data_IF_445476109763
#
_entry.id   IF_445476109763
#
_cell.length_a   1.000
_cell.length_b   1.000
_cell.length_c   1.000
_cell.angle_alpha   90.00
_cell.angle_beta   90.00
_cell.angle_gamma   90.00
#
_symmetry.space_group_name_H-M   'P 1'
#
loop_
_entity.id
_entity.type
_entity.pdbx_description
1 polymer ?
#
# COMPACT_ATOMS: atom_id res chain seq x y z
N UNK A 1 11.94 -8.75 11.18
CA UNK A 1 13.23 -9.39 11.17
C UNK A 1 14.02 -9.98 10.48
N UNK A 2 13.55 -10.35 9.63
CA UNK A 2 14.10 -10.84 8.02
C UNK A 2 14.60 -12.20 8.29
N UNK A 3 13.58 -13.15 8.78
CA UNK A 3 13.40 -14.32 9.68
C UNK A 3 12.55 -14.95 8.61
N UNK A 4 11.54 -14.34 8.92
CA UNK A 4 9.70 -14.48 8.21
C UNK A 4 9.87 -14.46 6.69
N UNK A 5 9.29 -15.49 6.22
CA UNK A 5 9.13 -15.54 4.61
C UNK A 5 8.21 -15.79 4.32
N UNK A 6 7.59 -15.25 3.56
CA UNK A 6 5.67 -15.41 3.13
C UNK A 6 6.41 -15.49 1.98
N UNK A 7 5.28 -17.10 0.84
CA UNK A 7 5.61 -17.15 0.04
C UNK A 7 4.13 -17.61 -0.79
N UNK A 8 3.87 -16.90 -2.00
CA UNK A 8 2.58 -17.36 -2.83
C UNK A 8 2.73 -17.74 -4.08
N UNK A 9 2.53 -18.55 -4.19
CA UNK A 9 2.21 -19.15 -5.17
C UNK A 9 1.68 -18.48 -6.58
N UNK A 10 1.95 -18.07 -7.61
CA UNK A 10 1.43 -17.77 -9.02
C UNK A 10 0.31 -18.71 -9.55
N UNK A 11 -0.06 -20.01 -9.17
CA UNK A 11 -0.40 -21.30 -9.58
C UNK A 11 -1.95 -20.81 -8.65
N UNK A 12 -2.81 -21.12 -9.81
CA UNK A 12 -4.37 -20.74 -9.37
C UNK A 12 -4.67 -22.18 -8.48
N UNK A 13 -5.51 -22.02 -6.69
CA UNK A 13 -5.92 -22.41 -6.05
C UNK A 13 -4.73 -23.57 -5.07
N UNK A 14 -3.55 -22.65 -5.58
CA UNK A 14 -2.36 -23.17 -4.62
C UNK A 14 -2.30 -21.80 -3.22
N UNK A 15 -2.60 -22.45 -2.36
CA UNK A 15 -2.83 -21.74 -0.76
C UNK A 15 -1.08 -21.02 -0.85
N UNK A 16 -1.17 -19.79 0.28
CA UNK A 16 -0.23 -19.26 0.75
C UNK A 16 0.62 -20.12 1.90
N UNK A 17 2.04 -20.10 2.01
CA UNK A 17 2.61 -20.94 3.10
C UNK A 17 3.77 -19.69 3.28
N UNK A 18 3.98 -19.63 4.67
CA UNK A 18 5.59 -19.07 5.27
C UNK A 18 6.01 -19.98 5.94
N UNK A 19 7.08 -19.09 6.33
CA UNK A 19 8.45 -19.97 6.89
C UNK A 19 9.28 -19.31 8.07
N UNK A 20 9.41 -19.37 8.95
CA UNK A 20 10.26 -19.01 10.03
C UNK A 20 11.85 -19.04 10.44
N UNK A 21 12.20 -20.46 9.09
CA UNK A 21 13.41 -20.85 9.18
C UNK A 21 14.49 -21.34 8.22
N UNK A 22 14.37 -19.89 7.09
CA UNK A 22 14.69 -20.07 6.03
C UNK A 22 14.26 -20.92 4.97
N UNK A 23 13.25 -21.27 5.62
CA UNK A 23 12.46 -21.84 3.92
C UNK A 23 13.07 -23.34 4.18
N UNK A 24 13.71 -23.68 5.50
CA UNK A 24 13.61 -25.49 5.79
C UNK A 24 12.15 -25.92 6.02
N UNK A 25 11.58 -25.98 6.52
CA UNK A 25 9.78 -26.26 7.05
C UNK A 25 9.07 -25.08 6.38
N UNK A 26 7.83 -25.36 5.96
CA UNK A 26 6.83 -24.15 5.09
C UNK A 26 5.10 -24.77 5.99
N UNK A 27 5.00 -23.27 6.46
CA UNK A 27 3.76 -23.99 6.94
C UNK A 27 2.33 -23.19 6.11
N UNK A 28 1.48 -23.84 5.45
CA UNK A 28 0.33 -23.37 4.66
C UNK A 28 -0.24 -22.35 5.95
N UNK A 29 -0.57 -21.26 5.14
CA UNK A 29 -1.67 -20.05 5.93
C UNK A 29 -3.20 -20.46 5.67
N UNK A 30 -3.67 -20.80 7.13
CA UNK A 30 -4.91 -21.27 7.58
C UNK A 30 -5.81 -19.52 7.12
N UNK A 31 -7.01 -19.90 6.62
CA UNK A 31 -8.22 -18.78 6.80
C UNK A 31 -8.17 -17.73 5.45
N UNK A 32 -6.52 -17.85 4.72
CA UNK A 32 -6.32 -17.14 3.61
C UNK A 32 -6.87 -17.51 2.65
N UNK A 33 -7.49 -16.97 1.35
CA UNK A 33 -7.69 -17.41 -0.03
C UNK A 33 -6.58 -17.40 -0.58
N UNK A 34 -6.38 -18.66 -1.56
CA UNK A 34 -5.74 -18.53 -2.29
C UNK A 34 -5.51 -17.64 -3.50
N UNK A 35 -4.42 -16.81 -3.99
CA UNK A 35 -4.66 -15.46 -4.91
C UNK A 35 -4.47 -13.97 -4.61
N UNK A 36 -5.01 -14.12 -2.72
CA UNK A 36 -4.95 -13.27 -1.80
C UNK A 36 -3.56 -12.23 -2.06
N UNK A 37 -4.04 -11.44 -2.41
CA UNK A 37 -2.75 -10.36 -1.88
C UNK A 37 -2.54 -9.96 -0.84
N UNK A 38 -1.24 -9.67 -0.46
CA UNK A 38 -0.68 -9.81 0.45
C UNK A 38 0.57 -8.36 1.10
N UNK A 39 0.38 -7.68 2.58
CA UNK A 39 1.23 -7.03 3.02
C UNK A 39 1.61 -7.36 4.25
N UNK A 40 2.90 -6.85 4.97
CA UNK A 40 3.81 -7.27 6.03
C UNK A 40 3.35 -6.02 6.51
N UNK A 41 3.14 -5.84 8.34
CA UNK A 41 3.16 -4.94 8.79
C UNK A 41 4.65 -4.68 9.12
N UNK A 42 4.74 -2.92 9.35
CA UNK A 42 6.49 -2.85 9.31
C UNK A 42 6.84 -2.36 10.71
N UNK A 43 5.68 -2.27 11.35
CA UNK A 43 6.19 -2.31 12.97
C UNK A 43 5.84 -3.60 13.94
N UNK A 44 4.80 -4.28 13.59
CA UNK A 44 4.86 -5.74 13.95
C UNK A 44 5.13 -6.67 13.24
N UNK A 45 6.08 -7.43 13.23
CA UNK A 45 6.86 -8.56 12.65
C UNK A 45 6.06 -9.75 12.70
N UNK A 46 5.19 -10.01 13.76
CA UNK A 46 3.82 -11.11 13.72
C UNK A 46 2.90 -10.77 13.09
N UNK A 47 2.38 -9.43 12.40
CA UNK A 47 1.28 -9.22 11.85
C UNK A 47 1.48 -9.22 10.34
N UNK A 48 0.34 -9.69 9.65
CA UNK A 48 0.13 -9.68 8.30
C UNK A 48 -1.18 -9.22 7.74
N UNK A 49 -1.09 -9.12 6.57
CA UNK A 49 -2.39 -8.60 6.08
C UNK A 49 -3.46 -9.63 4.59
N UNK A 50 -4.16 -9.84 4.33
CA UNK A 50 -4.44 -10.42 2.99
C UNK A 50 -5.42 -9.64 2.69
N UNK A 51 -6.03 -9.37 1.21
CA UNK A 51 -6.99 -9.02 0.78
C UNK A 51 -7.25 -10.13 -0.80
N UNK A 52 -8.59 -10.46 -0.98
CA UNK A 52 -9.30 -11.11 -1.66
C UNK A 52 -10.33 -10.92 -1.83
N UNK A 53 -11.17 -10.56 -3.26
CA UNK A 53 -12.63 -10.24 -3.64
C UNK A 53 -13.29 -9.70 -2.32
N UNK A 54 -12.51 -8.41 -2.30
CA UNK A 54 -12.78 -7.56 -1.28
C UNK A 54 -12.79 -7.82 -0.05
N UNK A 55 -12.71 -8.65 0.33
CA UNK A 55 -12.35 -9.12 1.98
C UNK A 55 -11.06 -9.19 2.63
N UNK A 56 -10.56 -8.15 3.69
CA UNK A 56 -9.56 -7.63 4.28
C UNK A 56 -9.27 -8.90 5.48
N UNK A 57 -7.74 -9.85 5.92
CA UNK A 57 -7.45 -10.68 6.26
C UNK A 57 -6.77 -10.12 7.63
N UNK A 58 -6.61 -10.67 8.34
CA UNK A 58 -5.42 -10.42 9.16
C UNK A 58 -4.85 -11.60 9.88
N UNK A 59 -3.92 -11.18 10.19
CA UNK A 59 -2.85 -12.57 10.87
C UNK A 59 -2.14 -11.95 12.33
N UNK A 60 -2.11 -12.72 13.28
CA UNK A 60 -1.13 -12.18 14.72
C UNK A 60 0.03 -12.91 15.02
N UNK A 61 0.14 -13.89 13.95
CA UNK A 61 0.69 -15.21 14.95
C UNK A 61 2.14 -15.71 13.31
N UNK A 62 2.34 -14.43 12.87
CA UNK A 62 3.60 -14.94 11.86
C UNK A 62 3.12 -15.20 10.75
N UNK A 63 1.51 -15.19 10.35
CA UNK A 63 1.33 -15.14 8.88
C UNK A 63 0.30 -16.92 9.01
N UNK A 64 0.18 -17.58 9.88
CA UNK A 64 -0.14 -19.16 9.74
C UNK A 64 -1.44 -18.93 9.89
N UNK A 65 -1.99 -18.35 10.80
CA UNK A 65 -3.73 -17.94 10.53
C UNK A 65 -3.97 -16.81 10.29
N UNK A 66 -5.24 -16.76 9.51
CA UNK A 66 -5.73 -15.13 9.22
C UNK A 66 -7.58 -15.14 9.31
N UNK A 67 -7.95 -14.24 9.82
CA UNK A 67 -9.19 -13.99 10.00
C UNK A 67 -9.71 -12.66 9.23
N UNK A 68 -11.25 -12.59 9.05
CA UNK A 68 -11.52 -11.45 7.65
C UNK A 68 -11.87 -10.15 9.00
N UNK A 69 -10.94 -9.24 8.91
CA UNK A 69 -11.38 -7.84 9.60
C UNK A 69 -12.29 -6.77 9.03
N UNK A 70 -12.37 -6.85 8.08
CA UNK A 70 -13.18 -5.84 6.49
C UNK A 70 -13.86 -6.56 6.02
N UNK A 71 -14.69 -5.65 4.85
CA UNK A 71 -14.92 -5.80 3.88
C UNK A 71 -15.40 -4.43 2.79
N UNK A 72 -15.03 -4.49 1.52
CA UNK A 72 -15.46 -3.54 0.51
C UNK A 72 -15.67 -4.08 -0.72
N UNK A 73 -16.76 -2.80 -1.30
CA UNK A 73 -17.56 -4.12 -2.83
C UNK A 73 -16.34 -3.86 -3.71
N UNK A 74 -15.28 -3.57 -3.99
CA UNK A 74 -14.78 -3.84 -5.03
C UNK A 74 -13.41 -4.48 -4.55
N UNK A 75 -12.36 -5.03 -5.19
CA UNK A 75 -10.99 -5.90 -5.13
C UNK A 75 -9.80 -4.72 -5.02
N UNK A 76 -9.36 -4.39 -3.82
CA UNK A 76 -8.20 -4.41 -3.97
C UNK A 76 -6.69 -5.40 -4.58
N UNK A 77 -6.10 -4.07 -5.31
CA UNK A 77 -5.03 -4.58 -6.53
C UNK A 77 -3.56 -4.71 -5.60
N UNK A 78 -3.43 -3.75 -4.88
CA UNK A 78 -2.25 -3.73 -3.88
C UNK A 78 -2.66 -2.99 -2.23
N UNK A 79 -2.14 -2.78 -1.36
CA UNK A 79 -2.19 -2.81 -0.14
C UNK A 79 -0.52 -2.06 0.29
N UNK A 80 -0.31 -1.23 0.88
CA UNK A 80 0.36 -0.50 1.87
C UNK A 80 0.55 -0.08 2.86
N UNK A 81 1.31 -1.19 3.92
CA UNK A 81 1.13 -1.06 5.53
C UNK A 81 2.18 0.47 5.79
N UNK A 82 1.79 1.43 6.82
CA UNK A 82 2.50 2.19 7.27
C UNK A 82 4.29 2.03 7.78
N UNK A 83 4.70 2.03 7.56
CA UNK A 83 6.05 2.17 8.23
C UNK A 83 6.78 2.23 9.71
N UNK A 84 5.80 3.16 10.18
CA UNK A 84 5.90 3.86 11.66
C UNK A 84 4.91 3.86 12.33
N UNK A 85 3.53 3.14 11.68
CA UNK A 85 2.03 2.90 12.53
C UNK A 85 1.53 1.83 12.05
N UNK A 86 1.55 0.97 13.36
CA UNK A 86 1.43 -0.62 13.48
C UNK A 86 -0.37 -0.56 12.94
N UNK A 87 -0.77 -1.32 12.31
CA UNK A 87 -1.92 -1.54 11.94
C UNK A 87 -2.28 -0.93 10.69
N UNK A 88 -2.07 0.33 9.98
CA UNK A 88 -2.28 1.49 9.51
C UNK A 88 -1.85 0.81 8.00
N UNK A 89 -3.14 0.89 6.88
CA UNK A 89 -2.95 0.37 5.83
C UNK A 89 -3.39 1.62 4.39
N UNK A 90 -3.17 1.47 3.62
CA UNK A 90 -3.08 2.20 2.75
C UNK A 90 -3.90 1.57 1.36
N UNK A 91 -4.96 1.76 0.47
CA UNK A 91 -5.56 1.36 -0.07
C UNK A 91 -5.45 1.76 -1.73
N UNK A 92 -5.30 1.58 -2.73
CA UNK A 92 -5.53 2.14 -4.07
C UNK A 92 -6.64 1.30 -4.29
N UNK A 93 -7.65 1.50 -5.16
CA UNK A 93 -8.91 1.09 -5.68
C UNK A 93 -9.08 1.70 -7.28
N UNK A 94 -8.09 2.03 -8.12
CA UNK A 94 -8.14 2.43 -9.02
C UNK A 94 -9.37 3.59 -9.39
N UNK A 95 -10.75 3.77 -9.43
CA UNK A 95 -11.53 4.75 -9.99
C UNK A 95 -12.39 4.96 -8.53
N UNK A 96 -12.26 4.45 -7.72
CA UNK A 96 -12.73 4.42 -6.50
C UNK A 96 -11.93 4.90 -5.31
N UNK A 97 -10.91 5.61 -5.77
CA UNK A 97 -9.66 6.15 -5.02
C UNK A 97 -8.69 5.73 -4.09
N UNK A 98 -8.81 5.85 -2.77
CA UNK A 98 -8.01 5.88 -1.69
C UNK A 98 -8.72 5.27 -0.46
N UNK A 99 -8.59 4.23 -0.16
CA UNK A 99 -8.99 3.86 1.39
C UNK A 99 -7.92 3.73 2.10
N UNK A 100 -8.48 3.76 3.57
CA UNK A 100 -7.43 3.59 4.49
C UNK A 100 -7.92 2.66 5.64
N UNK A 101 -7.67 1.71 6.04
CA UNK A 101 -8.03 -0.08 7.05
C UNK A 101 -7.12 0.70 8.14
N UNK A 102 -7.50 0.97 9.49
CA UNK A 102 -7.16 0.57 10.65
C UNK A 102 -7.60 -0.57 10.83
N UNK A 103 -6.69 -1.76 10.53
CA UNK A 103 -6.90 -2.91 11.06
C UNK A 103 -7.14 -3.14 12.89
N UNK A 104 -6.77 -3.05 13.82
CA UNK A 104 -7.02 -3.14 14.76
C UNK A 104 -8.53 -2.89 15.27
N UNK A 105 -9.29 -1.41 14.44
CA UNK A 105 -10.55 -1.25 14.53
C UNK A 105 -11.96 -2.13 13.50
N UNK A 106 -10.68 -2.83 12.45
CA UNK A 106 -11.66 -3.32 11.14
C UNK A 106 -12.15 -2.00 10.82
N UNK A 107 -11.74 -0.48 10.88
CA UNK A 107 -12.68 0.67 10.12
C UNK A 107 -12.09 0.68 8.90
N UNK A 108 -12.61 0.85 7.99
CA UNK A 108 -12.29 0.61 6.50
C UNK A 108 -13.26 1.73 5.34
N UNK A 109 -12.65 3.00 5.71
CA UNK A 109 -12.84 4.21 4.88
C UNK A 109 -12.24 5.00 3.85
N UNK A 110 -12.83 5.39 2.54
CA UNK A 110 -12.49 6.26 1.97
C UNK A 110 -11.48 7.47 2.69
N UNK A 111 -10.79 7.89 1.68
CA UNK A 111 -9.67 9.04 2.35
C UNK A 111 -10.24 10.52 2.32
N UNK A 112 -10.43 10.94 1.18
CA UNK A 112 -10.98 11.82 0.04
C UNK A 112 -12.42 11.66 -0.95
N UNK A 113 -13.21 12.55 -1.15
CA UNK A 113 -14.18 12.51 -2.27
C UNK A 113 -13.33 13.16 -3.52
N UNK A 114 -12.34 14.01 -3.25
CA UNK A 114 -11.82 14.53 -3.99
C UNK A 114 -11.15 13.89 -4.64
N UNK A 115 -9.94 12.38 -4.61
CA UNK A 115 -9.88 11.50 -5.08
C UNK A 115 -10.64 10.67 -6.04
N UNK A 116 -10.61 10.84 -7.22
CA UNK A 116 -11.26 9.94 -8.49
C UNK A 116 -10.84 9.09 -9.22
N UNK A 117 -9.18 8.87 -8.75
CA UNK A 117 -8.55 7.55 -9.02
C UNK A 117 -7.19 7.43 -8.18
N UNK A 118 -6.90 6.74 -7.83
CA UNK A 118 -5.37 6.55 -7.52
C UNK A 118 -5.07 4.57 -7.78
N UNK A 119 -4.07 4.28 -8.78
CA UNK A 119 -3.63 3.53 -9.39
C UNK A 119 -2.21 2.76 -8.55
N UNK A 120 -1.61 3.92 -7.42
CA UNK A 120 -0.59 3.51 -6.28
C UNK A 120 -0.78 4.27 -5.82
N UNK A 121 -0.35 3.39 -4.38
CA UNK A 121 0.09 4.79 -3.02
C UNK A 121 1.48 4.10 -2.64
N UNK A 122 2.36 5.40 -1.67
CA UNK A 122 3.58 5.05 -1.17
C UNK A 122 3.59 5.76 -0.36
N UNK A 123 4.22 5.44 1.07
CA UNK A 123 4.67 6.55 2.24
C UNK A 123 6.36 6.53 1.89
N UNK A 124 6.41 8.22 2.51
CA UNK A 124 7.96 8.74 2.83
C UNK A 124 7.74 9.48 3.72
N UNK A 125 8.77 10.15 4.26
CA UNK A 125 8.97 10.62 5.57
C UNK A 125 8.18 11.86 5.66
N UNK A 126 7.96 12.09 6.92
CA UNK A 126 6.90 13.49 7.63
C UNK A 126 7.20 14.29 6.93
N UNK A 127 6.91 15.41 7.32
CA UNK A 127 7.11 17.44 6.91
C UNK A 127 7.96 17.39 8.19
N UNK A 128 7.99 17.05 9.27
CA UNK A 128 8.15 17.18 10.72
C UNK A 128 8.15 15.95 11.76
N UNK A 129 9.40 15.49 12.37
CA UNK A 129 9.10 14.63 13.06
C UNK A 129 8.04 14.61 14.31
N UNK A 130 7.72 13.16 14.50
CA UNK A 130 6.21 13.15 15.15
C UNK A 130 5.06 13.69 14.17
N UNK A 131 4.73 13.86 12.62
CA UNK A 131 3.93 13.54 12.05
C UNK A 131 3.52 12.78 11.14
N UNK A 132 1.85 12.15 10.91
CA UNK A 132 2.11 11.26 10.15
C UNK A 132 2.96 11.23 8.94
N UNK A 133 3.45 9.84 8.63
CA UNK A 133 4.23 9.89 7.31
C UNK A 133 3.39 10.79 5.91
N UNK A 134 4.11 11.27 5.14
CA UNK A 134 3.59 11.80 3.33
C UNK A 134 3.35 10.66 2.89
N UNK A 135 2.01 10.47 2.67
CA UNK A 135 1.70 9.96 1.24
C UNK A 135 1.76 10.55 0.14
N UNK A 136 2.28 9.36 -1.29
CA UNK A 136 2.36 9.65 -2.43
C UNK A 136 1.50 8.82 -3.17
N UNK A 137 1.06 9.29 -3.96
CA UNK A 137 0.00 8.53 -5.24
C UNK A 137 0.13 9.13 -6.40
N UNK A 138 -0.33 8.06 -7.46
CA UNK A 138 -0.05 8.68 -9.04
C UNK A 138 -1.98 8.00 -8.77
N UNK A 139 -2.46 9.14 -9.72
CA UNK A 139 -4.05 8.89 -10.00
C UNK A 139 -4.43 10.79 -10.09
N UNK A 140 -5.44 10.79 -9.90
CA UNK A 140 -6.37 12.11 -10.45
C UNK A 140 -7.08 12.43 -8.75
N UNK A 141 -6.94 14.00 -8.67
CA UNK A 141 -7.38 14.64 -7.34
C UNK A 141 -7.71 15.47 -7.72
N UNK A 142 -8.88 16.41 -6.92
CA UNK A 142 -9.11 17.97 -7.27
C UNK A 142 -9.42 18.56 -8.76
N UNK A 143 -9.85 17.42 -9.53
CA UNK A 143 -9.93 18.11 -10.95
C UNK A 143 -8.63 18.40 -11.83
N UNK A 144 -7.79 17.75 -11.47
CA UNK A 144 -6.58 18.39 -11.72
C UNK A 144 -5.50 17.47 -12.85
N UNK A 145 -6.34 16.57 -12.84
CA UNK A 145 -5.98 15.70 -14.00
C UNK A 145 -5.17 14.59 -13.53
N UNK A 146 -4.81 13.40 -14.57
CA UNK A 146 -4.15 12.22 -13.93
C UNK A 146 -2.42 12.70 -13.58
N UNK A 147 -1.82 12.53 -12.44
CA UNK A 147 -0.47 13.44 -11.65
C UNK A 147 0.20 12.31 -10.87
N UNK A 148 1.12 12.95 -10.39
CA UNK A 148 1.80 12.67 -9.15
C UNK A 148 0.97 13.41 -8.26
N UNK A 149 1.08 13.26 -6.84
CA UNK A 149 -0.15 14.00 -6.39
C UNK A 149 0.52 13.58 -4.20
N UNK A 150 0.48 14.51 -3.42
CA UNK A 150 0.84 14.03 -2.17
C UNK A 150 0.23 14.51 -1.39
N UNK A 151 0.21 14.06 -0.48
CA UNK A 151 -0.76 14.32 1.16
C UNK A 151 -0.05 14.30 2.32
N UNK A 152 0.01 15.73 3.28
CA UNK A 152 0.76 15.05 4.40
C UNK A 152 -0.31 15.35 5.58
N UNK A 153 -1.28 15.14 5.30
CA UNK A 153 -2.70 15.36 6.39
C UNK A 153 -3.56 14.18 6.68
N UNK A 154 -2.69 12.69 6.35
CA UNK A 154 -3.07 11.59 6.22
C UNK A 154 -4.33 11.57 5.23
N UNK A 155 -4.02 11.97 3.80
CA UNK A 155 -5.26 11.57 2.97
C UNK A 155 -6.40 12.50 3.22
N UNK A 156 -6.35 13.44 3.94
CA UNK A 156 -7.27 14.41 3.81
C UNK A 156 -7.49 15.28 2.48
N UNK A 157 -6.09 16.14 2.66
CA UNK A 157 -5.86 16.57 1.11
C UNK A 157 -4.87 16.28 0.52
N UNK A 158 -4.76 16.61 -0.85
CA UNK A 158 -4.04 15.96 -2.04
C UNK A 158 -3.53 17.47 -2.83
N UNK A 159 -2.16 17.31 -3.06
CA UNK A 159 -1.46 18.49 -3.77
C UNK A 159 -0.71 17.99 -4.81
N UNK A 160 -1.06 18.29 -6.40
CA UNK A 160 -0.39 17.68 -7.77
C UNK A 160 0.76 18.39 -7.05
N UNK A 161 2.21 17.18 -7.76
CA UNK A 161 3.32 18.07 -7.61
C UNK A 161 4.07 17.45 -8.72
N UNK A 162 3.72 17.09 -9.75
CA UNK A 162 4.19 17.43 -10.97
C UNK A 162 3.30 18.29 -12.17
N UNK A 163 3.68 18.48 -12.64
CA UNK A 163 2.99 19.34 -14.45
C UNK A 163 2.97 18.84 -15.54
N UNK A 164 2.21 19.21 -16.43
CA UNK A 164 2.15 18.84 -17.81
C UNK A 164 3.16 18.26 -18.89
N UNK A 165 4.56 18.89 -18.55
CA UNK A 165 5.23 18.40 -19.46
C UNK A 165 6.29 17.82 -18.63
N UNK A 166 5.98 16.97 -17.26
CA UNK A 166 6.42 15.74 -16.35
C UNK A 166 5.50 14.57 -16.84
N UNK A 167 4.99 14.05 -18.03
CA UNK A 167 4.61 13.05 -17.90
C UNK A 167 5.52 11.61 -18.98
N UNK A 168 5.23 10.50 -18.29
CA UNK A 168 6.22 9.69 -18.05
C UNK A 168 6.12 8.64 -19.25
N UNK A 169 4.45 8.49 -20.13
CA UNK A 169 3.36 7.93 -20.37
C UNK A 169 3.04 6.77 -19.57
N UNK A 170 3.31 5.43 -19.31
CA UNK A 170 2.79 4.48 -18.37
C UNK A 170 3.63 4.16 -17.50
N UNK A 171 2.89 3.78 -16.04
CA UNK A 171 3.89 3.56 -14.83
C UNK A 171 3.48 2.60 -14.44
N UNK A 172 4.07 1.75 -14.32
CA UNK A 172 3.60 0.45 -13.62
C UNK A 172 2.91 0.39 -11.89
N UNK A 173 2.36 1.04 -11.72
CA UNK A 173 1.48 1.50 -10.64
C UNK A 173 2.66 1.43 -9.41
N UNK A 174 4.08 1.79 -9.15
CA UNK A 174 5.01 1.81 -8.30
C UNK A 174 5.10 2.71 -8.20
N UNK A 175 5.27 3.46 -6.86
CA UNK A 175 5.50 4.89 -6.33
C UNK A 175 5.85 4.12 -5.05
N UNK A 176 6.97 5.24 -4.24
CA UNK A 176 7.48 5.36 -3.06
C UNK A 176 7.61 6.64 -2.56
N UNK A 177 7.43 6.72 -1.63
CA UNK A 177 7.81 8.50 -0.84
C UNK A 177 9.31 7.64 -0.16
N UNK A 178 10.65 8.84 -0.47
CA UNK A 178 12.02 8.51 0.28
C UNK A 178 12.03 8.41 2.21
N UNK A 179 12.51 7.47 2.33
CA UNK A 179 12.06 7.20 4.38
C UNK A 179 13.02 8.45 4.66
N UNK A 180 14.00 9.27 4.04
CA UNK A 180 14.93 10.30 4.77
C UNK A 180 14.86 11.39 4.21
N UNK A 181 13.87 11.66 2.91
CA UNK A 181 13.75 12.97 2.56
C UNK A 181 12.46 13.43 2.24
N UNK A 182 11.99 14.31 3.45
CA UNK A 182 10.58 15.03 2.88
C UNK A 182 10.53 15.41 1.71
N UNK A 183 9.29 14.79 1.06
CA UNK A 183 9.49 15.34 -0.38
C UNK A 183 9.80 15.06 -1.69
N UNK A 184 10.55 13.66 -1.29
CA UNK A 184 11.67 12.88 -2.48
C UNK A 184 10.13 11.74 -2.78
N UNK A 185 10.06 11.76 -4.30
CA UNK A 185 9.25 10.55 -4.80
C UNK A 185 9.92 10.11 -5.37
N UNK A 186 10.03 8.84 -5.80
CA UNK A 186 10.22 7.66 -6.93
C UNK A 186 8.91 6.90 -7.40
N UNK A 187 9.17 6.66 -9.03
CA UNK A 187 8.14 6.34 -9.32
C UNK A 187 8.71 5.44 -10.82
N UNK A 188 8.29 4.21 -10.43
CA UNK A 188 8.48 3.00 -11.54
C UNK A 188 7.89 3.34 -12.99
N UNK A 189 8.37 3.62 -14.02
CA UNK A 189 8.01 3.96 -15.23
C UNK A 189 8.07 2.40 -16.41
N UNK A 190 7.36 2.28 -17.38
CA UNK A 190 7.21 1.34 -18.47
C UNK A 190 7.86 1.70 -19.27
N UNK A 191 9.68 1.45 -18.93
CA UNK A 191 10.57 1.71 -19.99
C UNK A 191 11.14 2.43 -20.07
N UNK A 192 10.99 3.60 -18.98
CA UNK A 192 12.36 4.63 -18.34
C UNK A 192 13.04 4.63 -17.07
N UNK A 193 12.63 3.29 -16.53
CA UNK A 193 13.87 3.07 -15.57
C UNK A 193 12.66 3.58 -14.39
N UNK A 194 13.42 4.07 -13.72
CA UNK A 194 13.07 4.69 -11.99
C UNK A 194 13.20 6.35 -12.50
N UNK A 195 12.24 7.35 -11.79
CA UNK A 195 12.09 8.46 -12.18
C UNK A 195 12.42 8.96 -10.47
N UNK A 196 12.99 10.02 -9.85
CA UNK A 196 13.04 10.57 -9.05
C UNK A 196 12.51 12.03 -8.62
N UNK A 197 11.93 12.16 -8.17
CA UNK A 197 11.52 13.87 -7.94
C UNK A 197 11.46 14.68 -6.97
N UNK A 198 11.43 15.82 -6.39
CA UNK A 198 12.01 16.40 -5.25
C UNK A 198 10.62 17.51 -5.54
N UNK A 199 10.00 17.49 -4.33
CA UNK A 199 8.96 18.78 -4.24
C UNK A 199 9.75 20.11 -3.98
N UNK A 200 9.41 20.81 -4.84
CA UNK A 200 9.96 22.44 -4.54
C UNK A 200 9.26 23.12 -3.28
N UNK A 201 10.23 23.32 -2.41
CA UNK A 201 10.03 23.95 -1.04
C UNK A 201 9.51 25.31 -1.24
#
# INVERSE_FOLDING_TARGET
>A
DGKTIFYQSGTTGVAAAVTSDFGKTWTTCEGLPAGAVIETDKVNPDKFYGSYDGTFYMSTDGGKTFSPIANMLVSATSMKACPDTEGDLWIPVGAGGVYYLDSSTGTLAPTSKDVTLCDAIGLGKPEKDGDYMALYMMGEANGDGYGIYMSADKGVTWKRINDDTQKWGNVRKIISGDPKVYGRVYVGTDGRGIIMGNVKQ
#
